data_IF_877476634269
#
_entry.id   IF_877476634269
#
_cell.length_a   1.000
_cell.length_b   1.000
_cell.length_c   1.000
_cell.angle_alpha   90.00
_cell.angle_beta   90.00
_cell.angle_gamma   90.00
#
_symmetry.space_group_name_H-M   'P 1'
#
loop_
_entity.id
_entity.type
_entity.pdbx_description
1 polymer ?
#
# COMPACT_ATOMS: atom_id res chain seq x y z
N UNK A 1 -18.87 10.79 -7.22
CA UNK A 1 -20.08 10.79 -7.49
C UNK A 1 -20.05 9.07 -7.46
N UNK A 2 -20.94 8.22 -6.55
CA UNK A 2 -21.46 6.92 -6.51
C UNK A 2 -19.86 6.17 -6.38
N UNK A 3 -19.90 5.82 -4.77
CA UNK A 3 -19.06 4.75 -4.61
C UNK A 3 -19.86 4.62 -3.00
N UNK A 4 -21.17 4.07 -2.94
CA UNK A 4 -21.94 3.54 -1.64
C UNK A 4 -22.41 2.10 -2.25
N UNK A 5 -22.34 1.25 -2.32
CA UNK A 5 -22.71 -0.18 -2.07
C UNK A 5 -22.23 -0.57 -1.38
N UNK A 6 -23.17 -1.34 -0.03
CA UNK A 6 -22.07 -1.36 1.18
C UNK A 6 -21.55 -1.04 1.77
N UNK A 7 -22.40 -0.19 3.39
CA UNK A 7 -21.78 0.87 3.83
C UNK A 7 -20.82 0.64 5.22
N UNK A 8 -19.51 0.32 4.56
CA UNK A 8 -18.69 0.16 5.46
C UNK A 8 -18.64 1.25 6.49
N UNK A 9 -18.61 1.23 7.95
CA UNK A 9 -19.15 2.65 8.80
C UNK A 9 -17.84 3.51 8.21
N UNK A 10 -18.37 4.80 8.78
CA UNK A 10 -17.40 5.68 8.41
C UNK A 10 -16.25 5.85 9.24
N UNK A 11 -15.92 4.79 10.37
CA UNK A 11 -14.95 4.13 11.58
C UNK A 11 -14.29 3.48 10.69
N UNK A 12 -14.86 2.09 9.77
CA UNK A 12 -13.87 1.48 9.02
C UNK A 12 -13.57 1.34 8.27
N UNK A 13 -13.95 2.67 7.27
CA UNK A 13 -13.23 3.46 5.83
C UNK A 13 -12.11 4.50 6.38
N UNK A 14 -12.35 4.91 7.46
CA UNK A 14 -11.12 5.98 8.23
C UNK A 14 -10.37 4.76 8.66
N UNK A 15 -10.60 4.02 9.11
CA UNK A 15 -9.13 3.04 9.51
C UNK A 15 -8.66 2.23 8.49
N UNK A 16 -9.27 2.16 7.29
CA UNK A 16 -8.62 1.78 6.67
C UNK A 16 -7.64 2.45 5.67
N UNK A 17 -8.62 3.58 5.57
CA UNK A 17 -7.68 5.04 4.98
C UNK A 17 -6.16 5.35 5.91
N UNK A 18 -6.40 5.20 6.75
CA UNK A 18 -5.52 5.47 8.03
C UNK A 18 -4.29 4.38 7.87
N UNK A 19 -5.07 2.56 7.73
CA UNK A 19 -3.43 2.06 7.67
C UNK A 19 -2.87 2.09 5.81
N UNK A 20 -3.93 2.59 5.05
CA UNK A 20 -3.21 2.56 3.92
C UNK A 20 -2.15 3.94 3.67
N UNK A 21 -2.79 4.94 4.31
CA UNK A 21 -1.58 6.36 4.59
C UNK A 21 -0.22 5.56 5.12
N UNK A 22 -0.16 4.88 6.08
CA UNK A 22 0.92 4.38 6.78
C UNK A 22 1.31 3.39 5.84
N UNK A 23 1.13 2.70 5.24
CA UNK A 23 1.37 1.75 4.09
C UNK A 23 2.67 2.77 3.17
N UNK A 24 1.97 3.46 2.77
CA UNK A 24 2.62 4.45 1.92
C UNK A 24 3.64 5.80 2.74
N UNK A 25 3.53 5.36 3.83
CA UNK A 25 4.75 6.28 4.79
C UNK A 25 6.22 4.88 4.94
N UNK A 26 5.32 3.89 5.26
CA UNK A 26 6.55 2.58 4.94
C UNK A 26 7.07 2.52 4.00
N UNK A 27 6.64 2.57 2.84
CA UNK A 27 7.38 2.34 1.86
C UNK A 27 7.89 3.51 0.89
N UNK A 28 7.63 4.24 2.17
CA UNK A 28 8.08 6.07 2.10
C UNK A 28 7.99 6.73 0.77
N UNK A 29 6.72 6.26 -0.11
CA UNK A 29 6.03 7.15 -1.23
C UNK A 29 5.28 8.73 -0.44
N UNK A 30 4.76 8.72 0.35
CA UNK A 30 4.07 9.88 0.94
C UNK A 30 4.75 10.96 0.72
N UNK A 31 6.23 10.98 0.75
CA UNK A 31 7.52 12.21 0.77
C UNK A 31 7.59 12.55 -0.58
N UNK A 32 7.15 11.80 -1.72
CA UNK A 32 7.30 11.92 -3.03
C UNK A 32 5.75 12.36 -4.20
N UNK A 33 6.60 12.47 -5.19
CA UNK A 33 5.42 12.33 -6.50
C UNK A 33 4.61 14.08 -6.18
N UNK A 34 3.62 14.01 -6.80
CA UNK A 34 2.21 15.48 -7.02
C UNK A 34 0.85 14.92 -6.96
N UNK A 35 1.50 13.50 -6.69
CA UNK A 35 -0.10 12.65 -6.48
C UNK A 35 -0.05 12.14 -5.51
N UNK A 36 0.38 11.95 -4.32
CA UNK A 36 0.08 11.58 -2.83
C UNK A 36 1.12 10.35 -2.53
N UNK A 37 2.41 9.75 -3.66
CA UNK A 37 2.81 8.92 -3.97
C UNK A 37 2.25 7.80 -4.68
N UNK A 38 1.17 8.39 -5.39
CA UNK A 38 0.55 7.00 -6.37
C UNK A 38 1.18 7.07 -7.68
N UNK A 39 2.13 8.10 -7.94
CA UNK A 39 3.13 8.12 -9.43
C UNK A 39 4.27 8.07 -8.83
N UNK A 40 4.68 7.27 -7.76
CA UNK A 40 6.43 7.15 -7.66
C UNK A 40 6.64 5.79 -8.03
N UNK A 41 7.77 5.66 -8.63
CA UNK A 41 8.51 4.33 -9.09
C UNK A 41 9.99 3.86 -7.90
N UNK A 42 9.53 3.06 -7.78
CA UNK A 42 10.67 2.42 -6.31
C UNK A 42 12.33 3.29 -7.44
N UNK A 43 12.81 3.93 -6.23
CA UNK A 43 14.01 4.58 -6.31
C UNK A 43 13.51 6.08 -6.47
N UNK A 44 12.13 7.07 -6.62
CA UNK A 44 11.70 8.06 -6.43
C UNK A 44 11.72 8.83 -7.24
N UNK A 45 11.72 8.01 -8.49
CA UNK A 45 11.33 8.79 -9.86
C UNK A 45 9.91 8.64 -9.96
N UNK A 46 8.98 9.47 -10.97
CA UNK A 46 7.90 9.61 -11.29
C UNK A 46 7.02 8.89 -12.57
N UNK A 47 6.21 8.14 -12.52
CA UNK A 47 5.33 8.02 -13.86
C UNK A 47 4.00 9.20 -14.13
N UNK A 48 3.76 9.38 -14.99
CA UNK A 48 2.68 10.23 -15.50
C UNK A 48 1.47 9.67 -16.61
N UNK A 49 1.59 8.10 -16.81
CA UNK A 49 0.46 7.38 -17.25
C UNK A 49 -0.27 6.17 -16.42
N UNK A 50 -1.55 6.36 -16.15
CA UNK A 50 -1.84 5.74 -15.24
C UNK A 50 -2.41 4.51 -15.94
N UNK A 51 -2.58 4.33 -17.43
CA UNK A 51 -3.52 3.41 -17.91
C UNK A 51 -3.15 2.60 -17.93
N UNK A 52 -1.68 1.90 -17.50
CA UNK A 52 -1.58 0.40 -16.62
C UNK A 52 -0.07 0.74 -15.89
N UNK A 53 -0.05 0.17 -15.30
CA UNK A 53 0.75 -0.23 -14.32
C UNK A 53 2.65 -0.38 -15.05
N UNK A 54 3.27 0.73 -14.78
CA UNK A 54 4.47 1.07 -15.82
C UNK A 54 5.73 0.27 -16.30
N UNK A 55 5.67 -0.98 -15.39
CA UNK A 55 6.32 -1.91 -15.58
C UNK A 55 7.61 -1.52 -15.96
N UNK A 56 8.65 -0.08 -15.39
CA UNK A 56 9.52 0.39 -15.67
C UNK A 56 10.72 -0.62 -14.84
N UNK A 57 11.72 -1.42 -14.99
CA UNK A 57 12.22 -2.02 -14.25
C UNK A 57 14.01 -0.85 -13.63
N UNK A 58 13.27 -0.50 -12.65
CA UNK A 58 14.63 0.23 -12.16
C UNK A 58 15.73 -0.57 -11.24
N UNK A 59 16.93 -0.42 -11.48
CA UNK A 59 18.33 -0.81 -11.11
C UNK A 59 18.35 -0.52 -9.90
N UNK A 60 18.47 -1.04 -8.46
CA UNK A 60 18.75 -0.18 -7.12
C UNK A 60 19.94 -0.45 -6.78
N UNK A 61 20.75 -1.35 -7.27
CA UNK A 61 22.08 -2.06 -6.41
C UNK A 61 22.16 -2.61 -7.61
N UNK A 62 23.77 -3.19 -7.82
CA UNK A 62 24.12 -4.01 -8.86
C UNK A 62 23.67 -5.18 -8.80
N UNK A 63 23.28 -6.01 -7.83
CA UNK A 63 22.37 -7.39 -7.75
C UNK A 63 20.77 -6.98 -6.99
N UNK A 64 20.32 -5.71 -7.13
CA UNK A 64 19.02 -5.39 -7.08
C UNK A 64 18.39 -4.73 -8.11
N UNK A 65 17.02 -4.88 -8.51
CA UNK A 65 16.32 -4.69 -9.11
C UNK A 65 14.76 -4.96 -9.20
N UNK A 66 13.96 -3.51 -9.50
CA UNK A 66 12.63 -4.09 -9.24
C UNK A 66 11.55 -3.73 -9.73
N UNK A 67 10.60 -3.51 -10.38
CA UNK A 67 9.14 -3.06 -10.91
C UNK A 67 8.26 -2.09 -9.95
N UNK A 68 8.56 -2.22 -8.47
CA UNK A 68 7.77 -1.52 -7.85
C UNK A 68 7.11 -0.09 -8.48
N UNK A 69 6.28 0.34 -8.32
CA UNK A 69 5.59 1.43 -8.69
C UNK A 69 4.19 1.80 -7.80
N UNK A 70 3.82 2.96 -8.00
CA UNK A 70 2.52 3.33 -7.15
C UNK A 70 2.26 3.56 -5.55
N UNK A 71 1.58 3.99 -4.87
CA UNK A 71 1.88 4.40 -3.52
C UNK A 71 2.02 3.17 -2.56
N UNK A 72 1.50 2.13 -2.99
CA UNK A 72 1.77 0.62 -2.34
C UNK A 72 3.09 -0.04 -3.36
N UNK A 73 3.71 0.47 -4.49
CA UNK A 73 5.08 -0.07 -4.40
C UNK A 73 5.04 -1.60 -5.43
N UNK A 74 3.90 -1.56 -5.78
CA UNK A 74 3.35 -2.54 -6.38
C UNK A 74 3.97 -3.50 -7.74
N UNK A 75 4.31 -4.65 -7.34
CA UNK A 75 5.05 -4.85 -8.53
C UNK A 75 4.18 -5.50 -9.28
N UNK A 76 5.02 -5.24 -10.76
CA UNK A 76 4.39 -5.41 -12.17
C UNK A 76 3.69 -6.70 -12.39
N UNK A 77 4.28 -7.60 -11.73
CA UNK A 77 4.43 -9.50 -12.17
C UNK A 77 2.75 -9.90 -10.90
N UNK A 78 2.95 -9.45 -10.16
CA UNK A 78 1.55 -9.27 -9.41
C UNK A 78 0.68 -8.58 -9.40
N UNK A 79 0.38 -6.99 -10.55
CA UNK A 79 -0.82 -6.28 -10.68
C UNK A 79 -1.39 -6.64 -11.92
N UNK A 80 -0.80 -7.99 -13.03
CA UNK A 80 -1.09 -8.36 -13.72
C UNK A 80 -2.49 -9.01 -13.49
N UNK A 81 -2.36 -10.32 -12.34
CA UNK A 81 -3.71 -11.34 -12.22
C UNK A 81 -4.31 -10.34 -11.25
N UNK A 82 -4.25 -9.53 -10.39
CA UNK A 82 -4.54 -8.86 -9.61
C UNK A 82 -6.18 -7.76 -10.32
N UNK A 83 -5.16 -6.73 -11.40
CA UNK A 83 -5.97 -6.01 -12.64
C UNK A 83 -7.33 -6.52 -13.06
N UNK A 84 -6.53 -8.21 -13.56
CA UNK A 84 -7.92 -9.11 -14.15
C UNK A 84 -8.99 -9.79 -13.13
N UNK A 85 -8.50 -10.40 -11.78
CA UNK A 85 -9.21 -10.60 -11.32
C UNK A 85 -10.25 -9.74 -10.40
N UNK A 86 -10.04 -8.62 -9.85
CA UNK A 86 -10.92 -7.30 -9.79
C UNK A 86 -11.26 -6.37 -10.60
N UNK A 87 -10.95 -6.30 -11.62
CA UNK A 87 -11.42 -5.84 -13.10
C UNK A 87 -11.11 -4.38 -12.94
N UNK A 88 -10.02 -3.90 -12.41
CA UNK A 88 -9.59 -2.74 -12.64
C UNK A 88 -9.14 -2.25 -13.66
N UNK A 89 -9.61 -0.66 -13.85
CA UNK A 89 -9.83 -0.23 -15.06
C UNK A 89 -8.69 -0.05 -15.92
N UNK A 90 -7.49 0.77 -15.03
CA UNK A 90 -6.07 1.56 -14.75
C UNK A 90 -5.24 1.36 -13.77
N UNK A 91 -4.09 1.76 -13.65
CA UNK A 91 -3.53 2.17 -12.63
C UNK A 91 -3.55 3.44 -11.63
N UNK A 92 -4.51 3.87 -11.64
CA UNK A 92 -4.69 5.12 -10.85
C UNK A 92 -5.15 5.03 -9.27
N UNK A 93 -5.18 6.02 -8.67
CA UNK A 93 -5.22 5.96 -7.27
C UNK A 93 -6.08 4.95 -6.43
N UNK A 94 -7.27 5.27 -7.05
CA UNK A 94 -8.55 4.14 -6.71
C UNK A 94 -7.95 2.70 -7.16
N UNK A 95 -7.56 1.93 -8.12
CA UNK A 95 -7.32 0.91 -8.63
C UNK A 95 -6.06 0.47 -7.58
N UNK A 96 -5.20 1.65 -7.35
CA UNK A 96 -4.04 0.97 -6.63
C UNK A 96 -4.42 0.75 -5.15
N UNK A 97 -5.44 1.31 -4.12
CA UNK A 97 -6.05 1.36 -3.18
C UNK A 97 -7.17 -0.26 -2.91
N UNK A 98 -7.52 -0.16 -4.29
CA UNK A 98 -8.57 -1.76 -4.30
C UNK A 98 -7.71 -2.80 -3.84
N UNK A 99 -6.42 -2.53 -5.14
CA UNK A 99 -5.31 -3.55 -5.08
C UNK A 99 -4.80 -3.61 -3.77
N UNK A 100 -4.59 -2.70 -2.75
CA UNK A 100 -4.03 -2.84 -1.74
C UNK A 100 -4.84 -3.47 -0.64
N UNK A 101 -5.57 -2.71 -0.78
CA UNK A 101 -7.33 -3.33 0.12
C UNK A 101 -7.25 -4.78 -0.31
N UNK A 102 -7.55 -5.57 -1.71
CA UNK A 102 -7.25 -6.91 -1.74
C UNK A 102 -6.16 -7.80 -0.54
N UNK A 103 -4.93 -7.24 -0.73
CA UNK A 103 -3.79 -8.02 0.04
C UNK A 103 -4.06 -8.19 1.13
N UNK A 104 -4.57 -6.73 1.84
CA UNK A 104 -4.96 -6.77 3.32
C UNK A 104 -6.07 -7.84 3.52
N UNK A 105 -6.68 -7.99 2.99
CA UNK A 105 -7.88 -8.83 3.18
C UNK A 105 -7.65 -10.43 2.63
N UNK A 106 -6.37 -10.69 1.80
CA UNK A 106 -5.83 -12.28 1.60
C UNK A 106 -4.71 -12.07 2.53
N UNK A 107 -4.61 -11.26 3.24
CA UNK A 107 -3.54 -11.73 4.42
C UNK A 107 -4.17 -11.85 5.79
N UNK A 108 -5.96 -11.66 5.60
CA UNK A 108 -6.46 -11.47 6.66
C UNK A 108 -6.34 -10.51 7.75
N UNK A 109 -6.05 -9.29 7.31
CA UNK A 109 -5.42 -8.28 8.25
C UNK A 109 -6.81 -7.07 8.26
N UNK A 110 -7.40 -7.35 7.37
CA UNK A 110 -8.70 -6.59 7.21
C UNK A 110 -9.36 -6.06 8.21
N UNK A 111 -10.01 -7.41 8.99
CA UNK A 111 -10.52 -7.57 10.28
C UNK A 111 -10.16 -6.48 11.16
N UNK A 112 -8.56 -6.89 11.57
CA UNK A 112 -7.87 -5.99 12.58
C UNK A 112 -7.29 -4.79 12.01
N UNK A 113 -7.05 -4.26 11.06
CA UNK A 113 -7.47 -3.03 10.43
C UNK A 113 -8.77 -2.17 11.09
N UNK A 114 -9.44 -2.72 10.64
CA UNK A 114 -11.20 -2.04 11.12
C UNK A 114 -11.25 -2.23 12.80
N UNK A 115 -10.82 -2.85 13.43
CA UNK A 115 -10.82 -2.92 15.02
C UNK A 115 -9.47 -2.58 15.35
N UNK A 116 -8.67 -1.93 15.16
CA UNK A 116 -7.87 -0.80 15.83
C UNK A 116 -6.36 -1.80 15.93
N UNK A 117 -6.38 -3.21 15.55
CA UNK A 117 -5.15 -4.62 15.95
C UNK A 117 -3.97 -4.07 15.17
N UNK A 118 -3.72 -3.00 15.29
CA UNK A 118 -2.43 -2.45 13.73
C UNK A 118 -1.42 -3.42 13.97
N UNK A 119 -1.00 -3.80 15.00
CA UNK A 119 0.66 -4.79 15.21
C UNK A 119 0.38 -5.82 14.84
N UNK A 120 -0.80 -6.53 14.82
CA UNK A 120 -1.15 -7.69 13.83
C UNK A 120 -1.44 -7.32 12.68
N UNK A 121 -2.07 -6.78 12.53
CA UNK A 121 -2.19 -6.01 11.02
C UNK A 121 -1.27 -5.85 9.88
N UNK A 122 0.07 -5.39 10.47
CA UNK A 122 1.30 -4.99 9.85
C UNK A 122 2.03 -6.44 10.34
N UNK A 123 1.91 -7.08 11.51
CA UNK A 123 2.77 -8.25 11.21
C UNK A 123 2.22 -9.20 10.17
N UNK A 124 0.59 -9.69 9.74
CA UNK A 124 0.22 -10.05 9.05
C UNK A 124 0.46 -10.05 7.42
N UNK A 125 0.61 -8.31 7.39
CA UNK A 125 0.73 -7.79 6.14
C UNK A 125 2.62 -7.61 5.85
N UNK A 126 3.38 -8.00 6.17
CA UNK A 126 4.74 -8.08 6.47
C UNK A 126 5.67 -8.67 5.49
N UNK A 127 4.90 -10.23 4.75
CA UNK A 127 5.15 -10.24 3.72
C UNK A 127 4.59 -9.84 2.26
N UNK A 128 4.26 -8.86 2.19
CA UNK A 128 3.84 -8.33 0.79
C UNK A 128 4.23 -6.52 0.99
N UNK A 129 4.72 -5.88 1.87
CA UNK A 129 5.82 -4.25 1.81
C UNK A 129 6.75 -5.09 2.83
N UNK A 130 7.89 -4.75 1.76
CA UNK A 130 9.11 -5.34 2.64
C UNK A 130 9.68 -4.06 3.46
N UNK A 131 9.26 -3.22 3.65
CA UNK A 131 9.44 -1.79 4.52
C UNK A 131 8.54 -2.59 6.06
N UNK A 132 7.75 -3.20 5.97
CA UNK A 132 7.32 -3.50 6.96
C UNK A 132 8.15 -4.48 7.86
N UNK A 133 7.93 -4.27 9.23
CA UNK A 133 8.67 -4.90 10.29
C UNK A 133 8.66 -6.29 10.24
N UNK A 134 9.42 -7.15 9.92
CA UNK A 134 9.32 -8.29 10.30
C UNK A 134 9.32 -9.39 8.76
N UNK A 135 9.31 -7.92 7.55
CA UNK A 135 9.08 -8.96 6.51
C UNK A 135 10.70 -9.42 5.30
N UNK A 136 11.81 -9.33 6.52
CA UNK A 136 12.37 -10.27 6.18
C UNK A 136 13.20 -10.29 4.65
N UNK A 137 12.81 -9.36 3.95
CA UNK A 137 13.54 -9.37 2.50
C UNK A 137 14.94 -8.61 2.72
N UNK A 138 15.83 -8.61 3.43
CA UNK A 138 16.96 -7.47 3.70
C UNK A 138 16.83 -5.76 3.22
N UNK A 139 16.02 -5.56 3.29
CA UNK A 139 15.99 -3.79 3.10
C UNK A 139 15.50 -3.73 4.09
N UNK A 140 15.74 -2.30 4.20
CA UNK A 140 15.17 -1.03 6.08
C UNK A 140 13.84 -1.88 5.60
N UNK A 141 13.54 -1.81 6.72
CA UNK A 141 12.11 -2.23 7.73
C UNK A 141 11.81 -0.99 8.80
N UNK A 142 10.96 0.08 8.72
CA UNK A 142 10.28 1.10 9.41
C UNK A 142 9.67 0.07 10.90
N UNK A 143 10.40 1.54 12.00
CA UNK A 143 10.39 0.40 13.68
C UNK A 143 8.36 0.66 14.18
N UNK A 144 8.37 -0.40 14.35
CA UNK A 144 6.94 -0.61 14.88
C UNK A 144 5.82 0.86 15.16
N UNK A 145 6.38 1.42 15.85
CA UNK A 145 5.91 2.62 17.15
C UNK A 145 5.74 3.95 15.87
N UNK A 146 6.76 3.82 14.96
CA UNK A 146 6.94 5.09 13.80
C UNK A 146 5.78 4.29 13.39
N UNK A 147 5.22 3.49 12.50
CA UNK A 147 4.31 2.86 11.56
C UNK A 147 2.85 3.20 12.74
N UNK A 148 2.34 2.28 13.80
CA UNK A 148 1.69 3.11 14.60
C UNK A 148 1.11 4.43 15.11
N UNK A 149 2.05 5.12 15.00
CA UNK A 149 2.00 6.55 15.45
C UNK A 149 1.20 7.35 14.22
N UNK A 150 2.02 6.63 13.04
CA UNK A 150 1.66 7.43 11.92
C UNK A 150 -0.15 7.26 11.62
N UNK A 151 -0.07 5.74 11.64
CA UNK A 151 -1.35 5.27 11.86
C UNK A 151 -3.11 6.24 12.67
N UNK A 152 -2.29 6.71 13.79
CA UNK A 152 -3.24 7.52 14.91
C UNK A 152 -3.14 9.02 13.95
N UNK A 153 -2.11 9.60 13.85
CA UNK A 153 -1.81 10.52 13.46
C UNK A 153 -2.60 11.04 11.95
N UNK A 154 -3.18 10.06 11.69
CA UNK A 154 -4.08 9.84 10.06
C UNK A 154 -5.70 9.97 10.13
N UNK A 155 -5.99 9.59 11.80
CA UNK A 155 -7.51 9.54 12.14
C UNK A 155 -7.76 7.91 12.39
N UNK A 156 -6.70 7.14 12.35
CA UNK A 156 -6.75 5.71 12.88
C UNK A 156 -6.98 5.75 14.31
N UNK A 157 -7.62 4.65 15.15
CA UNK A 157 -7.96 4.25 16.01
C UNK A 157 -7.32 3.17 16.39
N UNK A 158 -6.51 2.79 17.16
CA UNK A 158 -6.05 1.70 17.84
C UNK A 158 -6.80 1.08 18.82
N UNK A 159 -6.71 -0.17 19.39
CA UNK A 159 -7.90 -1.14 20.46
C UNK A 159 -7.14 -1.33 21.73
#
# INVERSE_FOLDING_TARGET
>A
MAWVDEVASYHEADQLKAFLDMISHAEGTDRYGVNDGYDVLVGGELFYDYRDHPNIRVQLSPTLASTAAGRYQILYRWWKPYKQQLKLPDFGPDSQDRYAIQQIREQGAYSDVVEGRIEEAIAKCANIWASLPGAGYGQREVELGSLVGHFESNGGVTA
#
